data_IF_911576106972
#
_entry.id   IF_911576106972
#
_cell.length_a   1.000
_cell.length_b   1.000
_cell.length_c   1.000
_cell.angle_alpha   90.00
_cell.angle_beta   90.00
_cell.angle_gamma   90.00
#
_symmetry.space_group_name_H-M   'P 1'
#
loop_
_entity.id
_entity.type
_entity.pdbx_description
1 polymer ?
#
# COMPACT_ATOMS: atom_id res chain seq x y z
N UNK A 1 -18.11 -42.09 -13.90
CA UNK A 1 -17.04 -41.98 -12.75
C UNK A 1 -16.29 -40.39 -13.45
N UNK A 2 -16.43 -39.32 -12.87
CA UNK A 2 -16.01 -38.10 -12.85
C UNK A 2 -14.44 -38.37 -12.32
N UNK A 3 -13.25 -37.86 -12.78
CA UNK A 3 -12.34 -37.37 -12.61
C UNK A 3 -12.17 -35.82 -12.75
N UNK A 4 -12.36 -35.13 -11.36
CA UNK A 4 -12.59 -33.95 -11.35
C UNK A 4 -10.73 -33.32 -11.96
N UNK A 5 -11.73 -31.80 -12.47
CA UNK A 5 -10.35 -30.95 -13.33
C UNK A 5 -10.42 -30.14 -11.63
N UNK A 6 -9.07 -30.52 -11.00
CA UNK A 6 -8.97 -29.88 -9.28
C UNK A 6 -7.69 -29.63 -9.49
N UNK A 7 -6.95 -28.43 -10.43
CA UNK A 7 -5.94 -27.12 -10.74
C UNK A 7 -6.43 -26.33 -11.58
N UNK A 8 -7.31 -26.01 -11.47
CA UNK A 8 -7.66 -24.92 -12.11
C UNK A 8 -7.93 -23.61 -11.52
N UNK A 9 -7.08 -22.51 -11.11
CA UNK A 9 -7.27 -21.20 -10.69
C UNK A 9 -6.34 -20.87 -9.19
N UNK A 10 -4.92 -21.07 -9.52
CA UNK A 10 -4.20 -20.52 -9.11
C UNK A 10 -3.52 -19.13 -9.71
N UNK A 11 -3.81 -17.89 -9.43
CA UNK A 11 -3.21 -17.09 -9.66
C UNK A 11 -3.87 -15.81 -11.16
N UNK A 12 -5.40 -15.79 -11.50
CA UNK A 12 -5.58 -14.61 -11.34
C UNK A 12 -4.97 -13.84 -11.01
N UNK A 13 -3.84 -13.10 -11.15
CA UNK A 13 -3.11 -11.83 -10.92
C UNK A 13 -4.11 -10.58 -11.86
N UNK A 14 -4.95 -10.38 -11.36
CA UNK A 14 -6.15 -9.38 -12.26
C UNK A 14 -4.77 -8.20 -12.06
N UNK A 15 -3.99 -7.95 -13.78
CA UNK A 15 -3.43 -6.61 -13.51
C UNK A 15 -4.32 -5.48 -13.19
N UNK A 16 -4.51 -4.20 -12.48
CA UNK A 16 -5.45 -3.49 -12.64
C UNK A 16 -5.99 -2.98 -13.85
N UNK A 17 -6.97 -2.69 -13.86
CA UNK A 17 -7.63 -2.60 -15.07
C UNK A 17 -7.00 -0.80 -15.13
N UNK A 18 -7.22 0.03 -16.40
CA UNK A 18 -6.57 1.05 -16.32
C UNK A 18 -7.95 2.02 -15.46
N UNK A 19 -8.61 1.55 -15.75
CA UNK A 19 -10.32 2.34 -15.03
C UNK A 19 -10.38 2.14 -13.86
N UNK A 20 -9.30 0.56 -13.41
CA UNK A 20 -9.26 0.94 -11.70
C UNK A 20 -8.41 1.79 -11.14
N UNK A 21 -7.17 1.92 -12.06
CA UNK A 21 -6.12 2.89 -11.35
C UNK A 21 -7.04 4.44 -11.22
N UNK A 22 -7.53 4.76 -12.64
CA UNK A 22 -8.23 5.95 -12.99
C UNK A 22 -8.98 6.10 -11.70
N UNK A 23 -10.07 5.07 -11.52
CA UNK A 23 -11.15 5.70 -10.01
C UNK A 23 -10.15 5.42 -8.79
N UNK A 24 -9.30 4.90 -8.80
CA UNK A 24 -8.33 5.01 -7.39
C UNK A 24 -7.63 6.71 -7.10
N UNK A 25 -7.37 6.64 -8.58
CA UNK A 25 -6.84 8.34 -8.75
C UNK A 25 -7.83 9.04 -8.09
N UNK A 26 -8.83 9.13 -8.76
CA UNK A 26 -9.87 10.29 -8.38
C UNK A 26 -10.14 10.14 -7.04
N UNK A 27 -10.55 8.80 -6.61
CA UNK A 27 -10.22 9.21 -5.17
C UNK A 27 -10.06 9.33 -4.24
N UNK A 28 -8.93 9.44 -4.14
CA UNK A 28 -7.67 10.05 -4.11
C UNK A 28 -7.49 11.21 -3.82
N UNK A 29 -7.66 11.70 -4.98
CA UNK A 29 -7.71 13.36 -5.33
C UNK A 29 -8.88 14.30 -4.81
N UNK A 30 -9.88 13.72 -4.65
CA UNK A 30 -11.23 14.25 -3.59
C UNK A 30 -10.94 14.27 -2.38
N UNK A 31 -10.21 13.93 -1.58
CA UNK A 31 -9.98 13.21 -0.50
C UNK A 31 -8.98 14.93 0.34
N UNK A 32 -9.19 15.89 1.06
CA UNK A 32 -9.22 17.22 1.60
C UNK A 32 -7.87 16.83 2.24
N UNK A 33 -6.78 18.04 1.79
CA UNK A 33 -5.70 17.58 2.64
C UNK A 33 -4.52 16.90 2.56
N UNK A 34 -4.91 15.79 1.62
CA UNK A 34 -3.22 15.02 1.30
C UNK A 34 -3.33 15.15 0.09
N UNK A 35 -2.05 14.73 0.58
CA UNK A 35 -0.59 14.90 -0.74
C UNK A 35 -0.80 13.98 -2.21
N UNK A 36 -0.70 14.03 -3.29
CA UNK A 36 -0.46 13.09 -3.73
C UNK A 36 1.10 12.47 -3.97
N UNK A 37 0.70 11.02 -4.46
CA UNK A 37 1.94 10.53 -3.60
C UNK A 37 3.12 11.02 -4.83
N UNK A 38 3.07 11.05 -6.14
CA UNK A 38 3.67 11.81 -7.22
C UNK A 38 4.68 12.84 -6.36
N UNK A 39 4.11 13.79 -5.43
CA UNK A 39 4.40 14.88 -5.30
C UNK A 39 4.80 15.02 -4.14
N UNK A 40 5.31 13.80 -3.05
CA UNK A 40 5.37 13.50 -2.15
C UNK A 40 7.41 14.15 -1.95
N UNK A 41 7.86 14.92 -1.10
CA UNK A 41 9.22 15.01 -1.39
C UNK A 41 9.96 14.29 -0.02
N UNK A 42 11.13 13.93 -0.06
CA UNK A 42 11.79 13.64 0.90
C UNK A 42 12.48 14.13 2.02
N UNK A 43 12.36 13.67 3.29
CA UNK A 43 12.78 14.36 4.15
C UNK A 43 11.42 15.14 4.56
N UNK A 44 10.48 15.37 4.21
CA UNK A 44 9.23 16.18 4.54
C UNK A 44 8.44 15.30 5.33
N UNK A 45 7.24 16.04 5.99
CA UNK A 45 6.31 14.97 6.24
C UNK A 45 5.14 15.24 5.41
N UNK A 46 4.09 14.59 5.00
CA UNK A 46 3.00 13.84 4.16
C UNK A 46 2.01 13.47 5.39
N UNK A 47 0.93 13.73 4.90
CA UNK A 47 -0.31 12.99 4.41
C UNK A 47 -0.90 12.41 3.07
N UNK A 48 -0.71 11.21 3.11
CA UNK A 48 -1.08 10.10 1.78
C UNK A 48 -2.59 9.70 1.97
N UNK A 49 -3.22 9.90 0.99
CA UNK A 49 -4.20 8.43 0.58
C UNK A 49 -3.74 7.28 -0.05
N UNK A 50 -4.02 6.27 -0.11
CA UNK A 50 -4.22 5.06 -1.20
C UNK A 50 -4.04 3.94 -1.09
N UNK A 51 -4.54 3.01 -1.72
CA UNK A 51 -4.64 1.38 -1.33
C UNK A 51 -3.60 0.72 -1.17
N UNK A 52 -3.65 -0.18 -0.47
CA UNK A 52 -2.62 -1.44 -0.28
C UNK A 52 -2.51 -1.97 -1.22
N UNK A 53 -1.43 -2.20 -2.43
CA UNK A 53 -0.82 -2.75 -3.54
C UNK A 53 -0.45 -3.91 -3.03
N UNK A 54 0.18 -3.81 -2.18
CA UNK A 54 1.10 -5.87 -1.33
C UNK A 54 1.91 -5.62 0.28
N UNK A 55 1.90 -6.62 0.53
CA UNK A 55 2.46 -6.74 1.34
C UNK A 55 3.83 -7.73 1.86
N UNK A 56 4.47 -7.38 2.55
CA UNK A 56 5.90 -8.20 2.37
C UNK A 56 6.04 -8.12 4.15
N UNK A 57 6.78 -9.23 4.87
CA UNK A 57 7.02 -9.23 5.79
C UNK A 57 9.27 -9.24 5.71
N UNK A 58 9.59 -8.22 6.03
CA UNK A 58 10.87 -8.15 5.93
C UNK A 58 12.00 -8.51 6.97
N UNK A 59 12.62 -9.42 6.79
CA UNK A 59 13.91 -9.98 7.67
C UNK A 59 14.75 -8.70 8.26
N UNK A 60 14.84 -8.15 9.44
CA UNK A 60 15.59 -7.34 9.93
C UNK A 60 16.68 -7.33 10.80
N UNK A 61 17.48 -7.05 11.46
CA UNK A 61 18.70 -7.61 12.48
C UNK A 61 17.56 -7.45 13.87
N UNK A 62 17.43 -8.33 14.46
CA UNK A 62 16.40 -7.95 16.02
C UNK A 62 14.98 -8.27 15.31
N UNK A 63 14.40 -7.90 14.93
CA UNK A 63 13.29 -7.98 14.87
C UNK A 63 12.51 -8.40 12.95
N UNK A 64 11.64 -8.94 12.35
CA UNK A 64 10.99 -8.54 11.33
C UNK A 64 10.03 -7.20 10.90
N UNK A 65 9.80 -6.98 10.01
CA UNK A 65 8.77 -5.51 10.15
C UNK A 65 7.99 -5.98 8.76
N UNK A 66 6.84 -5.22 8.90
CA UNK A 66 5.73 -5.62 8.19
C UNK A 66 5.69 -4.11 7.06
N UNK A 67 5.82 -4.08 5.67
CA UNK A 67 5.87 -3.19 4.64
C UNK A 67 4.88 -3.69 4.13
N UNK A 68 4.15 -2.18 3.45
CA UNK A 68 2.81 -2.36 3.05
C UNK A 68 3.30 -1.19 1.89
N UNK A 69 3.22 -1.43 0.42
CA UNK A 69 3.40 -0.82 -0.58
C UNK A 69 1.62 -0.42 -0.63
N UNK A 70 1.91 1.37 -0.73
CA UNK A 70 0.83 1.61 -1.10
C UNK A 70 0.83 2.66 -2.68
N UNK A 71 -0.46 2.55 -3.35
CA UNK A 71 -0.55 3.90 -4.38
C UNK A 71 -1.54 4.42 -3.99
N UNK A 72 -1.98 5.34 -4.92
CA UNK A 72 -2.45 6.30 -4.93
C UNK A 72 -3.03 6.35 -6.83
N UNK A 73 -2.48 5.44 -7.54
CA UNK A 73 -2.55 5.67 -8.93
C UNK A 73 -1.53 6.93 -9.33
N UNK A 74 -0.91 7.86 -8.48
CA UNK A 74 0.34 9.09 -9.06
C UNK A 74 1.14 7.88 -9.23
N UNK A 75 1.81 7.35 -8.15
CA UNK A 75 2.98 6.83 -7.40
C UNK A 75 2.88 5.66 -6.26
N UNK A 76 3.92 5.30 -5.77
CA UNK A 76 3.93 4.92 -4.65
C UNK A 76 4.84 5.05 -3.43
N UNK A 77 4.48 4.57 -2.29
CA UNK A 77 5.39 4.66 -0.80
C UNK A 77 5.22 3.40 -0.15
N UNK A 78 5.82 3.60 0.49
CA UNK A 78 6.04 1.99 1.53
C UNK A 78 5.91 2.28 2.80
N UNK A 79 4.56 2.05 3.77
CA UNK A 79 4.33 2.01 5.03
C UNK A 79 5.59 1.03 5.82
N UNK A 80 6.53 0.87 6.62
CA UNK A 80 6.76 -0.20 7.47
C UNK A 80 6.49 0.32 8.61
N UNK A 81 6.38 -0.63 9.17
CA UNK A 81 6.03 -1.20 11.06
C UNK A 81 7.33 -2.23 11.34
N UNK A 82 8.18 -1.63 12.22
CA UNK A 82 8.81 -2.39 12.24
C UNK A 82 8.37 -3.15 13.86
N UNK A 83 9.15 -4.42 14.33
CA UNK A 83 8.31 -5.33 15.51
C UNK A 83 7.47 -6.31 14.86
N UNK A 84 6.70 -5.87 13.73
CA UNK A 84 5.22 -6.34 13.40
C UNK A 84 5.75 -7.53 12.26
N UNK A 85 4.44 -8.32 12.51
CA UNK A 85 4.75 -9.36 11.34
C UNK A 85 2.97 -9.52 10.68
N UNK A 86 1.89 -8.56 11.52
CA UNK A 86 1.34 -8.29 10.91
C UNK A 86 0.29 -7.14 11.56
N UNK A 87 -0.54 -6.51 11.03
CA UNK A 87 -1.66 -5.73 11.45
C UNK A 87 -3.43 -5.95 11.54
N UNK A 88 -3.74 -5.50 12.23
CA UNK A 88 -5.19 -5.88 11.86
C UNK A 88 -5.95 -4.77 10.73
N UNK A 89 -6.53 -5.61 9.63
CA UNK A 89 -7.11 -4.65 8.92
C UNK A 89 -5.95 -4.12 7.46
N UNK A 90 -4.69 -4.15 7.92
CA UNK A 90 -3.36 -4.09 7.11
C UNK A 90 -3.84 -5.05 5.89
N UNK A 91 -4.13 -5.12 4.97
CA UNK A 91 -4.05 -6.48 3.93
C UNK A 91 -4.14 -5.87 2.85
N UNK A 92 -3.56 -6.18 1.31
CA UNK A 92 -3.84 -5.93 0.30
C UNK A 92 -5.51 -6.08 -0.23
N UNK A 93 -5.96 -4.64 -0.42
CA UNK A 93 -7.44 -4.35 -0.97
C UNK A 93 -7.44 -3.23 -0.18
N UNK A 94 -6.83 -3.01 0.64
CA UNK A 94 -7.61 -1.90 1.63
C UNK A 94 -6.59 -0.89 1.60
N UNK A 95 -7.95 0.38 1.94
CA UNK A 95 -7.81 2.10 1.52
C UNK A 95 -7.03 2.46 3.20
N UNK A 96 -6.35 3.54 2.75
CA UNK A 96 -5.79 4.21 4.01
C UNK A 96 -5.28 5.35 3.74
N UNK A 97 -5.00 5.97 5.05
CA UNK A 97 -4.60 7.49 5.02
C UNK A 97 -3.38 6.73 5.93
N UNK A 98 -2.50 7.90 5.89
CA UNK A 98 -0.93 7.46 5.79
C UNK A 98 -0.34 8.65 6.19
N UNK A 99 0.13 9.15 7.93
CA UNK A 99 1.01 10.15 7.83
C UNK A 99 2.23 10.17 8.29
N UNK A 100 3.18 10.77 7.56
CA UNK A 100 4.74 10.87 8.59
C UNK A 100 5.61 11.35 7.53
N UNK A 101 6.79 11.40 8.35
CA UNK A 101 7.83 11.59 6.97
C UNK A 101 8.34 11.05 6.20
N UNK A 102 8.45 11.36 5.28
CA UNK A 102 8.85 10.88 4.42
C UNK A 102 10.44 10.21 3.75
N UNK A 103 11.18 8.84 4.23
CA UNK A 103 12.58 8.78 3.68
C UNK A 103 13.14 8.49 2.74
N UNK A 104 14.05 8.72 1.99
CA UNK A 104 14.70 8.25 0.49
C UNK A 104 14.35 6.71 1.24
N UNK A 105 14.26 5.82 0.54
CA UNK A 105 15.18 4.62 -0.04
C UNK A 105 16.40 4.29 -0.06
N UNK A 106 17.13 3.27 0.03
CA UNK A 106 18.54 2.98 -0.16
C UNK A 106 18.40 2.62 -1.77
N UNK A 107 17.76 2.04 -3.03
CA UNK A 107 17.54 1.81 -3.88
C UNK A 107 16.78 2.21 -4.78
N UNK A 108 16.46 2.95 -5.25
CA UNK A 108 15.48 4.02 -6.26
C UNK A 108 14.49 4.85 -5.66
N UNK A 109 14.07 5.75 -6.41
CA UNK A 109 13.17 7.15 -6.02
C UNK A 109 11.91 6.55 -5.02
N UNK A 110 12.06 5.22 -4.97
CA UNK A 110 10.77 4.92 -3.42
C UNK A 110 10.68 5.54 -2.46
N UNK A 111 10.06 6.34 -1.81
CA UNK A 111 9.83 6.71 -0.28
C UNK A 111 8.85 5.88 0.87
N UNK A 112 9.53 5.98 1.88
CA UNK A 112 9.51 5.16 3.03
C UNK A 112 9.11 5.93 4.23
N UNK A 113 7.60 5.33 4.62
CA UNK A 113 6.69 6.03 5.94
C UNK A 113 7.75 5.19 7.18
N UNK A 114 7.93 5.22 8.19
CA UNK A 114 8.54 4.36 9.07
C UNK A 114 7.90 4.63 10.46
N UNK A 115 6.91 3.56 11.13
CA UNK A 115 5.98 3.56 11.56
C UNK A 115 5.01 5.05 11.89
N UNK A 116 4.31 4.97 10.58
CA UNK A 116 3.22 6.06 10.20
C UNK A 116 2.32 5.71 10.93
N UNK A 117 1.54 7.13 11.16
CA UNK A 117 0.26 7.34 12.16
C UNK A 117 -0.64 6.72 10.57
N UNK A 118 -1.42 6.31 10.65
CA UNK A 118 -2.32 5.47 9.55
C UNK A 118 -4.31 5.10 9.83
N UNK A 119 -4.60 5.05 9.31
CA UNK A 119 -6.57 5.15 9.65
C UNK A 119 -6.81 4.28 8.38
N UNK A 120 -7.68 3.66 8.79
CA UNK A 120 -8.13 2.67 7.24
C UNK A 120 -9.31 3.27 6.81
N UNK A 121 -9.38 3.17 5.86
CA UNK A 121 -10.57 3.93 5.12
C UNK A 121 -11.76 2.61 5.25
N UNK A 122 -13.58 3.09 5.46
CA UNK A 122 -14.02 2.07 5.18
C UNK A 122 -14.38 2.29 3.33
N UNK A 123 -14.71 1.21 2.86
CA UNK A 123 -14.85 0.64 1.60
C UNK A 123 -14.11 -0.31 1.40
N UNK A 124 -15.25 -1.00 0.74
CA UNK A 124 -15.25 -2.89 0.60
C UNK A 124 -14.08 -3.21 -0.78
N UNK A 125 -13.60 -4.62 -0.31
CA UNK A 125 -13.29 -5.12 -1.62
C UNK A 125 -13.61 -6.36 -1.23
N UNK A 126 -15.14 -6.77 -1.70
CA UNK A 126 -15.51 -8.25 -1.70
C UNK A 126 -14.58 -9.23 -2.28
#
# INVERSE_FOLDING_TARGET
>A
MALSVKRLLKNLRTSPSELDVTRLRQFCAELPGMTAISDVRARQEAAVVGEISSLRIVPRAGSPSLEATITDGSGTIVAVWMGRRQIAGISPGRRLVVIGRANPGTHGNRLYFYNPRYELLEGERH
#
